data_IF_010502975186
#
_entry.id   IF_010502975186
#
_cell.length_a   1.000
_cell.length_b   1.000
_cell.length_c   1.000
_cell.angle_alpha   90.00
_cell.angle_beta   90.00
_cell.angle_gamma   90.00
#
_symmetry.space_group_name_H-M   'P 1'
#
loop_
_entity.id
_entity.type
_entity.pdbx_description
1 polymer ?
#
# COMPACT_ATOMS: atom_id res chain seq x y z
N UNK A 1 32.38 12.65 0.21
CA UNK A 1 30.93 14.05 0.56
C UNK A 1 30.24 13.63 1.38
N UNK A 2 29.34 14.02 2.05
CA UNK A 2 28.28 14.52 2.85
C UNK A 2 27.08 14.79 1.83
N UNK A 3 26.27 13.91 0.95
CA UNK A 3 25.03 14.33 0.07
C UNK A 3 24.06 14.72 2.07
N UNK A 4 24.02 15.78 1.55
CA UNK A 4 22.87 16.79 2.48
C UNK A 4 21.28 16.45 1.88
N UNK A 5 20.60 15.63 2.19
CA UNK A 5 19.63 16.04 2.14
C UNK A 5 18.75 16.97 2.88
N UNK A 6 18.59 17.79 2.05
CA UNK A 6 18.11 19.57 2.49
C UNK A 6 16.38 18.90 2.69
N UNK A 7 15.59 18.71 4.05
CA UNK A 7 14.53 18.92 3.90
C UNK A 7 13.62 19.39 2.43
N UNK A 8 12.83 18.13 1.98
CA UNK A 8 12.11 18.59 0.84
C UNK A 8 10.55 18.48 0.63
N UNK A 9 9.46 19.09 0.84
CA UNK A 9 8.33 19.03 0.46
C UNK A 9 7.04 17.89 0.48
N UNK A 10 6.67 17.29 1.65
CA UNK A 10 5.41 17.11 1.76
C UNK A 10 4.64 16.53 0.91
N UNK A 11 4.45 18.05 0.10
CA UNK A 11 3.03 17.88 -0.77
C UNK A 11 3.38 17.28 -2.23
N UNK A 12 4.70 16.59 -2.53
CA UNK A 12 5.16 15.83 -4.05
C UNK A 12 5.01 14.14 -3.81
N UNK A 13 5.30 13.79 -2.65
CA UNK A 13 4.93 13.03 -2.28
C UNK A 13 3.74 12.14 -2.18
N UNK A 14 3.10 13.08 -1.57
CA UNK A 14 1.54 13.08 -1.68
C UNK A 14 0.59 12.46 -3.28
N UNK A 15 1.36 13.75 -4.41
CA UNK A 15 0.93 13.19 -5.41
C UNK A 15 1.46 11.68 -6.27
N UNK A 16 2.03 11.13 -5.26
CA UNK A 16 3.10 9.67 -6.28
C UNK A 16 1.93 9.01 -5.44
N UNK A 17 1.26 8.94 -4.38
CA UNK A 17 0.76 8.19 -3.35
C UNK A 17 -0.58 8.03 -3.98
N UNK A 18 -1.33 9.15 -4.29
CA UNK A 18 -2.34 9.24 -5.15
C UNK A 18 -2.15 8.34 -5.82
N UNK A 19 -1.12 8.49 -7.22
CA UNK A 19 -0.96 7.82 -8.68
C UNK A 19 -1.54 6.28 -8.38
N UNK A 20 -1.42 5.38 -7.11
CA UNK A 20 -1.85 3.85 -7.27
C UNK A 20 -3.42 3.45 -6.47
N UNK A 21 -3.83 4.97 -5.96
CA UNK A 21 -5.68 4.57 -6.13
C UNK A 21 -6.35 4.73 -6.72
N UNK A 22 -5.98 5.04 -8.41
CA UNK A 22 -6.69 5.42 -9.37
C UNK A 22 -7.12 3.99 -10.43
N UNK A 23 -6.62 2.48 -10.23
CA UNK A 23 -6.61 1.82 -10.84
C UNK A 23 -7.51 0.92 -11.28
N UNK A 24 -9.11 1.54 -10.72
CA UNK A 24 -10.12 0.81 -10.72
C UNK A 24 -11.33 1.67 -11.01
N UNK A 25 -11.00 2.66 -11.64
CA UNK A 25 -12.44 3.65 -12.67
C UNK A 25 -12.64 2.78 -13.61
N UNK A 26 -12.42 2.04 -14.42
CA UNK A 26 -12.52 1.28 -15.48
C UNK A 26 -12.80 -0.29 -15.61
N UNK A 27 -13.81 -0.77 -15.02
CA UNK A 27 -14.46 -1.76 -15.46
C UNK A 27 -15.78 -1.94 -15.57
N UNK A 28 -16.06 -1.33 -16.94
CA UNK A 28 -16.86 -1.42 -17.52
C UNK A 28 -17.50 -2.17 -19.02
N UNK A 29 -17.16 -3.20 -18.86
CA UNK A 29 -18.18 -3.67 -20.32
C UNK A 29 -17.76 -5.33 -20.45
N UNK A 30 -19.21 -5.73 -20.13
CA UNK A 30 -19.82 -7.32 -20.96
C UNK A 30 -20.09 -8.41 -20.12
N UNK A 31 -21.04 -8.93 -20.10
CA UNK A 31 -22.21 -9.54 -19.50
C UNK A 31 -21.89 -10.62 -18.93
N UNK A 32 -22.68 -11.30 -17.79
CA UNK A 32 -23.50 -12.33 -17.63
C UNK A 32 -23.15 -13.50 -18.12
N UNK A 33 -23.48 -14.92 -16.87
CA UNK A 33 -24.06 -15.78 -16.24
C UNK A 33 -24.18 -16.51 -15.36
N UNK A 34 -24.99 -17.01 -15.07
CA UNK A 34 -25.49 -17.65 -13.85
C UNK A 34 -24.37 -18.41 -13.32
N UNK A 35 -24.26 -19.09 -12.24
CA UNK A 35 -23.99 -19.78 -11.13
C UNK A 35 -23.91 -19.44 -9.62
N UNK A 36 -25.10 -20.29 -8.81
CA UNK A 36 -24.99 -20.42 -7.77
C UNK A 36 -24.03 -21.70 -7.22
N UNK A 37 -23.39 -21.44 -5.77
CA UNK A 37 -23.32 -22.62 -5.01
C UNK A 37 -22.76 -22.30 -3.55
N UNK A 38 -22.95 -23.08 -2.37
CA UNK A 38 -22.45 -22.70 -1.40
C UNK A 38 -21.39 -22.41 -0.76
N UNK A 39 -21.14 -22.19 0.85
CA UNK A 39 -19.97 -21.71 1.86
C UNK A 39 -19.94 -23.31 2.37
N UNK A 40 -18.40 -23.56 2.11
CA UNK A 40 -18.00 -24.57 2.57
C UNK A 40 -16.58 -23.80 3.82
N UNK A 41 -17.08 -23.86 5.62
CA UNK A 41 -16.00 -23.21 6.37
C UNK A 41 -15.23 -23.99 6.11
N UNK A 42 -13.71 -23.21 7.21
CA UNK A 42 -13.09 -24.10 8.15
C UNK A 42 -11.47 -24.14 7.60
N UNK A 43 -10.82 -23.60 8.73
CA UNK A 43 -10.90 -23.28 10.46
C UNK A 43 -9.60 -22.51 10.66
N UNK A 44 -9.48 -21.33 11.56
CA UNK A 44 -8.45 -20.65 11.90
C UNK A 44 -8.96 -19.86 13.63
N UNK A 45 -8.01 -20.75 14.18
CA UNK A 45 -7.99 -20.55 15.99
C UNK A 45 -7.72 -18.79 16.11
N UNK A 46 -9.09 -17.92 16.88
CA UNK A 46 -9.29 -16.88 16.76
C UNK A 46 -8.99 -16.13 18.06
N UNK A 47 -7.98 -15.69 18.84
CA UNK A 47 -8.12 -14.01 19.69
C UNK A 47 -9.50 -13.94 19.55
N UNK A 48 -10.36 -13.55 20.60
CA UNK A 48 -11.50 -12.90 20.74
C UNK A 48 -11.17 -11.67 21.31
N UNK A 49 -10.94 -10.55 21.12
CA UNK A 49 -11.24 -9.61 22.02
C UNK A 49 -12.25 -8.69 21.70
N UNK A 50 -13.15 -7.87 22.99
CA UNK A 50 -14.45 -7.44 23.06
C UNK A 50 -13.74 -6.26 22.64
N UNK A 51 -14.41 -5.83 21.35
CA UNK A 51 -14.55 -4.76 20.86
C UNK A 51 -15.92 -3.61 21.17
N UNK A 52 -15.41 -2.81 22.05
CA UNK A 52 -16.76 -2.01 22.85
C UNK A 52 -16.77 -0.57 21.73
N UNK A 53 -18.05 -0.97 21.29
CA UNK A 53 -18.96 -0.13 20.63
C UNK A 53 -18.57 1.45 20.39
N UNK A 54 -17.95 2.30 21.38
CA UNK A 54 -17.61 3.42 21.42
C UNK A 54 -16.58 4.17 20.95
N UNK A 55 -15.77 2.76 19.93
CA UNK A 55 -14.13 2.98 19.76
C UNK A 55 -14.54 4.01 18.06
N UNK A 56 -13.83 5.06 17.90
CA UNK A 56 -12.76 5.34 17.08
C UNK A 56 -12.83 4.11 15.63
N UNK A 57 -13.21 4.46 14.47
CA UNK A 57 -12.61 3.46 13.95
C UNK A 57 -11.51 3.08 13.09
N UNK A 58 -10.29 3.98 13.96
CA UNK A 58 -8.90 3.72 13.79
C UNK A 58 -8.12 4.03 15.47
N UNK A 59 -7.21 3.39 15.54
CA UNK A 59 -6.43 3.30 16.59
C UNK A 59 -4.78 3.12 16.31
N UNK A 60 -4.09 4.55 17.15
CA UNK A 60 -2.66 3.59 17.28
C UNK A 60 -2.54 3.24 18.34
N UNK A 61 -1.75 2.43 18.31
CA UNK A 61 -1.05 2.21 19.34
C UNK A 61 0.66 1.63 19.32
N UNK A 62 1.92 2.76 19.50
CA UNK A 62 3.13 2.76 19.27
C UNK A 62 3.34 2.98 18.07
N UNK A 63 3.91 2.05 16.91
CA UNK A 63 4.36 1.63 15.73
C UNK A 63 3.06 1.17 14.71
N UNK A 64 1.57 0.54 15.71
CA UNK A 64 0.36 -0.29 15.53
C UNK A 64 -0.54 0.72 14.91
N UNK A 65 -0.67 0.38 13.72
CA UNK A 65 -2.37 0.93 13.25
C UNK A 65 -3.17 0.18 12.86
N UNK A 66 -4.26 0.37 13.73
CA UNK A 66 -5.34 -0.79 13.57
C UNK A 66 -6.78 0.06 12.86
N UNK A 67 -7.56 -0.74 12.00
CA UNK A 67 -8.41 0.20 11.71
C UNK A 67 -9.92 -0.72 11.71
N UNK A 68 -11.25 -0.13 12.39
CA UNK A 68 -12.39 -1.56 13.15
C UNK A 68 -12.94 -1.23 11.93
N UNK A 69 -13.29 -0.40 10.95
CA UNK A 69 -13.91 -0.05 9.84
C UNK A 69 -13.67 -0.96 8.74
N UNK A 70 -12.56 -1.05 8.14
CA UNK A 70 -12.06 -2.09 7.23
C UNK A 70 -11.15 -3.32 7.86
N UNK A 71 -11.54 -3.75 9.45
CA UNK A 71 -10.97 -4.90 10.13
C UNK A 71 -9.59 -5.49 9.41
N UNK A 72 -8.92 -4.26 9.56
CA UNK A 72 -7.03 -4.59 9.22
C UNK A 72 -5.93 -4.11 10.58
N UNK A 73 -5.03 -4.65 10.54
CA UNK A 73 -3.95 -4.03 11.62
C UNK A 73 -2.67 -4.44 10.57
N UNK A 74 -2.11 -3.42 11.03
CA UNK A 74 -0.35 -3.33 10.52
C UNK A 74 0.32 -2.67 11.23
N UNK A 75 2.12 -2.82 11.46
CA UNK A 75 2.69 -2.31 12.74
C UNK A 75 4.01 -1.57 11.43
N UNK A 76 4.13 -0.61 11.68
CA UNK A 76 4.92 0.92 10.74
C UNK A 76 6.52 0.36 11.08
N UNK A 77 7.40 0.74 10.96
CA UNK A 77 8.58 0.96 11.16
C UNK A 77 9.01 1.73 12.35
N UNK A 78 9.59 1.23 13.44
CA UNK A 78 9.40 1.65 14.87
C UNK A 78 10.23 3.09 14.98
N UNK A 79 9.35 4.14 15.49
CA UNK A 79 10.27 5.42 15.40
C UNK A 79 11.12 5.65 16.34
N UNK A 80 11.28 4.89 17.55
CA UNK A 80 12.22 4.77 18.57
C UNK A 80 13.65 3.68 18.43
N UNK A 81 13.54 2.83 17.05
CA UNK A 81 14.83 2.35 16.95
C UNK A 81 15.56 2.92 15.55
N UNK A 82 16.76 2.94 15.54
CA UNK A 82 17.59 3.60 14.39
C UNK A 82 17.81 2.09 13.31
N UNK A 83 17.72 2.07 12.35
CA UNK A 83 17.39 1.09 11.25
C UNK A 83 18.61 1.62 10.39
N UNK A 84 19.96 0.99 10.91
CA UNK A 84 21.33 1.16 10.00
C UNK A 84 21.28 0.26 8.55
N UNK A 85 20.73 1.17 7.32
CA UNK A 85 20.84 1.04 6.38
C UNK A 85 21.97 0.22 5.32
N UNK A 86 23.21 1.65 5.57
CA UNK A 86 23.98 1.64 5.29
C UNK A 86 25.52 1.64 5.76
N UNK A 87 26.39 2.14 5.48
CA UNK A 87 27.59 2.99 6.70
C UNK A 87 27.27 4.25 6.32
N UNK A 88 26.68 5.20 5.36
CA UNK A 88 26.84 6.33 5.98
C UNK A 88 24.56 6.75 5.66
N UNK A 89 23.84 5.78 5.87
CA UNK A 89 22.74 5.84 5.54
C UNK A 89 22.23 4.65 7.01
N UNK A 90 21.35 5.76 8.08
CA UNK A 90 20.77 5.60 9.40
C UNK A 90 19.28 6.39 8.98
N UNK A 91 18.16 5.24 9.16
CA UNK A 91 16.89 6.31 9.17
C UNK A 91 16.17 5.78 10.88
N UNK A 92 15.99 7.02 11.37
CA UNK A 92 15.50 7.22 12.68
C UNK A 92 14.14 7.96 12.33
N UNK A 93 13.68 8.25 13.56
CA UNK A 93 12.42 9.35 13.37
C UNK A 93 11.17 9.29 12.67
N UNK A 94 10.71 8.29 12.94
CA UNK A 94 9.89 7.48 11.61
C UNK A 94 8.53 8.62 12.26
N UNK A 95 7.64 9.21 11.61
CA UNK A 95 6.79 10.10 12.04
C UNK A 95 5.50 9.24 11.44
N UNK A 96 4.18 8.99 12.31
CA UNK A 96 2.80 8.69 11.72
C UNK A 96 2.31 9.30 11.77
N UNK A 97 1.34 9.61 10.73
CA UNK A 97 -0.01 10.34 10.49
C UNK A 97 -0.72 9.68 9.73
N UNK A 98 -2.14 10.24 10.10
CA UNK A 98 -3.61 10.13 9.50
C UNK A 98 -3.51 10.50 8.28
N UNK A 99 -3.92 9.44 7.48
CA UNK A 99 -3.91 9.76 6.05
C UNK A 99 -4.87 10.72 6.07
N UNK A 100 -5.04 11.29 4.49
CA UNK A 100 -5.62 12.73 4.45
C UNK A 100 -7.54 12.59 3.87
N UNK A 101 -8.01 11.08 4.44
CA UNK A 101 -9.25 10.98 4.26
C UNK A 101 -10.08 10.84 3.35
N UNK A 102 -9.45 10.80 2.38
CA UNK A 102 -10.20 10.88 0.91
C UNK A 102 -10.07 9.17 0.58
N UNK A 103 -8.67 8.47 0.50
CA UNK A 103 -8.30 7.36 0.02
C UNK A 103 -7.11 6.48 1.15
N UNK A 104 -6.50 7.45 1.31
CA UNK A 104 -5.35 6.44 2.27
C UNK A 104 -5.95 6.85 3.75
N UNK A 105 -5.09 5.48 4.75
CA UNK A 105 -5.99 6.06 5.92
C UNK A 105 -4.63 5.87 6.96
N UNK A 106 -3.54 5.52 6.68
CA UNK A 106 -2.41 6.41 7.71
C UNK A 106 -1.18 5.90 6.61
N UNK A 107 -0.22 6.67 7.03
CA UNK A 107 0.91 6.21 6.64
C UNK A 107 2.54 7.32 7.61
N UNK A 108 3.03 6.03 7.42
CA UNK A 108 5.00 6.45 8.12
C UNK A 108 5.27 6.76 7.14
N UNK A 109 6.23 7.75 7.42
CA UNK A 109 7.62 9.21 7.01
C UNK A 109 8.20 9.07 7.74
N UNK A 110 9.66 9.09 7.21
CA UNK A 110 10.49 9.35 7.28
C UNK A 110 10.95 10.72 6.35
N UNK A 111 10.87 11.67 6.68
CA UNK A 111 11.47 12.86 6.10
C UNK A 111 12.45 13.49 5.18
N UNK A 112 14.03 12.77 6.01
CA UNK A 112 15.28 13.49 5.81
C UNK A 112 15.82 12.46 4.67
N UNK A 113 14.97 11.06 4.29
CA UNK A 113 15.13 10.33 3.25
C UNK A 113 14.32 10.39 2.25
N UNK A 114 12.49 10.95 2.33
CA UNK A 114 11.88 11.57 1.35
C UNK A 114 11.23 9.59 1.50
N UNK A 115 11.26 8.70 2.73
CA UNK A 115 10.39 7.70 2.64
C UNK A 115 9.33 7.97 2.93
N UNK A 116 8.10 6.73 2.32
CA UNK A 116 6.62 6.84 3.24
C UNK A 116 6.19 5.90 2.41
N UNK A 117 5.92 4.92 3.97
CA UNK A 117 5.10 3.96 4.04
C UNK A 117 3.42 4.16 4.32
N UNK A 118 2.63 3.48 3.25
CA UNK A 118 1.01 3.94 3.46
C UNK A 118 0.14 2.54 3.24
N UNK A 119 -0.93 2.77 4.42
CA UNK A 119 -2.05 1.69 3.65
C UNK A 119 -2.93 2.67 3.38
N UNK A 120 -4.08 2.01 2.54
CA UNK A 120 -5.04 2.47 1.73
C UNK A 120 -5.93 1.62 2.00
N UNK A 121 -7.57 2.00 1.55
CA UNK A 121 -8.46 1.12 1.50
C UNK A 121 -9.55 1.83 0.53
N UNK A 122 -10.21 1.27 -0.61
CA UNK A 122 -11.17 2.02 -1.45
C UNK A 122 -11.85 1.00 -1.85
N UNK A 123 -13.57 1.28 -1.61
CA UNK A 123 -14.65 0.71 -2.17
C UNK A 123 -14.65 0.70 -3.91
N UNK A 124 -14.78 -0.86 -3.85
CA UNK A 124 -15.05 -1.20 -5.62
C UNK A 124 -17.04 -0.65 -5.64
N UNK A 125 -16.95 -0.10 -6.52
CA UNK A 125 -18.54 0.02 -7.02
C UNK A 125 -19.35 -1.34 -6.92
N UNK A 126 -20.44 -1.13 -6.26
CA UNK A 126 -21.03 -2.57 -6.28
C UNK A 126 -21.62 -2.84 -7.78
N UNK A 127 -20.97 -3.55 -8.15
CA UNK A 127 -20.73 -4.34 -9.17
C UNK A 127 -21.98 -5.88 -8.54
N UNK A 128 -22.75 -6.79 -8.87
CA UNK A 128 -23.49 -7.67 -8.24
C UNK A 128 -22.05 -9.13 -8.50
N UNK A 129 -21.27 -8.64 -8.72
CA UNK A 129 -20.15 -9.88 -8.72
C UNK A 129 -19.39 -10.13 -7.96
N UNK A 130 -18.96 -11.48 -7.68
CA UNK A 130 -18.44 -11.61 -6.57
C UNK A 130 -17.05 -11.52 -6.82
N UNK A 131 -16.09 -10.91 -5.31
CA UNK A 131 -15.11 -10.55 -5.36
C UNK A 131 -13.86 -11.52 -5.58
N UNK A 132 -14.08 -12.86 -5.67
CA UNK A 132 -13.24 -13.61 -5.75
C UNK A 132 -13.27 -13.96 -7.57
N UNK A 133 -14.36 -13.49 -8.43
CA UNK A 133 -14.29 -13.31 -9.94
C UNK A 133 -13.40 -12.38 -10.50
N UNK A 134 -12.53 -11.13 -9.79
CA UNK A 134 -12.05 -9.97 -9.93
C UNK A 134 -10.78 -10.66 -10.10
N UNK A 135 -10.36 -11.74 -9.81
CA UNK A 135 -8.81 -12.09 -9.61
C UNK A 135 -8.77 -13.12 -10.59
N UNK A 136 -9.79 -13.38 -11.34
CA UNK A 136 -9.79 -14.35 -12.98
C UNK A 136 -9.36 -13.41 -14.30
N UNK A 137 -9.72 -12.37 -13.40
CA UNK A 137 -8.79 -11.19 -15.36
C UNK A 137 -6.90 -11.71 -15.11
N UNK A 138 -7.14 -11.88 -16.35
CA UNK A 138 -5.43 -11.72 -16.86
C UNK A 138 -4.65 -10.82 -16.27
N UNK A 139 -3.79 -10.69 -16.17
CA UNK A 139 -2.70 -10.04 -15.43
C UNK A 139 -2.39 -8.80 -16.68
N UNK A 140 -2.67 -8.99 -17.78
CA UNK A 140 -2.34 -8.00 -19.02
C UNK A 140 -3.88 -7.37 -18.57
N UNK A 141 -4.89 -7.74 -18.08
CA UNK A 141 -6.09 -6.76 -18.16
C UNK A 141 -5.58 -5.23 -16.93
N UNK A 142 -4.77 -6.20 -15.86
CA UNK A 142 -4.42 -5.37 -14.64
C UNK A 142 -3.62 -4.37 -15.17
N UNK A 143 -2.86 -5.03 -15.76
CA UNK A 143 -1.31 -3.87 -16.53
C UNK A 143 -1.98 -2.58 -17.38
N UNK A 144 -2.32 -3.30 -18.05
CA UNK A 144 -3.33 -2.16 -19.35
C UNK A 144 -3.70 -0.74 -18.31
N UNK A 145 -4.50 -1.50 -17.30
CA UNK A 145 -5.41 -0.47 -16.68
C UNK A 145 -4.57 0.42 -15.67
N UNK A 146 -3.52 -0.61 -15.28
CA UNK A 146 -2.37 0.29 -14.40
C UNK A 146 -1.71 1.36 -15.12
N UNK A 147 -0.98 0.89 -16.53
CA UNK A 147 -0.98 2.04 -17.10
C UNK A 147 -1.33 3.20 -17.78
N UNK A 148 -2.59 3.24 -17.69
CA UNK A 148 -3.21 4.21 -17.99
C UNK A 148 -3.40 5.24 -16.76
N UNK A 149 -3.45 3.96 -15.78
CA UNK A 149 -3.57 4.97 -14.36
C UNK A 149 -2.73 6.20 -14.49
N UNK A 150 -1.12 5.57 -14.76
CA UNK A 150 0.30 5.98 -14.71
C UNK A 150 -0.25 7.21 -15.94
N UNK A 151 -0.33 7.10 -16.53
CA UNK A 151 -0.67 8.13 -17.82
C UNK A 151 -1.49 9.23 -17.43
N UNK A 152 -2.58 8.85 -16.91
CA UNK A 152 -3.26 9.71 -16.53
C UNK A 152 -3.16 10.84 -15.43
N UNK A 153 -1.99 10.30 -14.70
CA UNK A 153 -1.18 11.13 -13.69
C UNK A 153 0.11 11.75 -13.97
N UNK A 154 0.40 11.96 -15.52
CA UNK A 154 1.61 12.41 -16.28
C UNK A 154 3.02 11.35 -15.83
N UNK A 155 2.68 10.19 -14.80
CA UNK A 155 3.73 9.61 -14.81
C UNK A 155 4.45 8.58 -15.49
N UNK A 156 6.12 8.75 -15.74
CA UNK A 156 6.32 7.70 -16.56
C UNK A 156 7.24 6.16 -15.81
N UNK A 157 6.60 5.32 -16.32
CA UNK A 157 7.17 3.97 -15.22
C UNK A 157 8.49 3.73 -16.04
N UNK A 158 9.60 3.37 -15.10
CA UNK A 158 10.97 2.49 -15.87
C UNK A 158 10.78 1.28 -14.65
N UNK A 159 11.10 0.62 -15.68
CA UNK A 159 11.37 -1.42 -15.28
C UNK A 159 10.14 -1.89 -14.28
N UNK A 160 8.44 -1.22 -15.15
CA UNK A 160 7.37 -1.90 -14.63
C UNK A 160 7.65 -3.33 -14.38
N UNK A 161 7.44 -3.31 -13.38
CA UNK A 161 6.82 -5.01 -13.08
C UNK A 161 5.32 -5.45 -12.09
N UNK A 162 4.84 -6.44 -12.91
CA UNK A 162 3.86 -6.31 -11.70
C UNK A 162 3.31 -7.93 -12.45
N UNK A 163 3.09 -8.57 -10.91
CA UNK A 163 3.34 -10.17 -10.32
C UNK A 163 2.62 -10.09 -9.27
N UNK A 164 2.01 -11.75 -9.43
CA UNK A 164 1.14 -12.26 -8.42
C UNK A 164 1.71 -12.62 -7.34
N UNK A 165 0.89 -12.28 -6.21
CA UNK A 165 2.25 -12.28 -4.92
C UNK A 165 0.52 -12.94 -4.11
N UNK A 166 1.14 -12.38 -2.71
CA UNK A 166 0.08 -12.14 -1.18
C UNK A 166 0.52 -11.48 -0.58
N UNK A 167 -0.89 -11.10 -0.01
CA UNK A 167 -0.79 -9.63 1.25
C UNK A 167 -2.06 -10.73 2.18
N UNK A 168 -0.98 -10.94 3.39
CA UNK A 168 -2.07 -11.71 4.26
C UNK A 168 -2.39 -13.40 3.69
N UNK A 169 -1.84 -14.24 3.44
CA UNK A 169 -2.31 -15.38 2.43
C UNK A 169 -3.65 -15.38 1.39
N UNK A 170 -4.15 -13.34 1.51
CA UNK A 170 -4.78 -13.14 0.15
C UNK A 170 -4.13 -12.87 -1.18
N UNK A 171 -4.40 -13.75 -2.54
CA UNK A 171 -3.86 -13.51 -3.43
C UNK A 171 -4.29 -12.16 -3.98
N UNK A 172 -2.83 -11.62 -4.30
CA UNK A 172 -2.67 -10.08 -4.00
C UNK A 172 -1.56 -10.07 -5.37
N UNK A 173 -1.88 -8.53 -6.17
CA UNK A 173 -1.02 -8.24 -7.11
C UNK A 173 0.29 -7.26 -6.58
N UNK A 174 1.29 -7.38 -6.68
CA UNK A 174 2.39 -6.61 -6.61
C UNK A 174 3.01 -6.10 -8.07
N UNK A 175 3.17 -4.43 -7.40
CA UNK A 175 3.73 -3.53 -8.62
C UNK A 175 4.61 -2.70 -8.30
N UNK A 176 5.67 -2.57 -8.63
CA UNK A 176 6.69 -2.28 -8.68
C UNK A 176 7.43 -1.35 -10.23
N UNK A 177 7.93 0.15 -9.76
CA UNK A 177 8.10 0.79 -10.96
C UNK A 177 9.39 1.94 -10.25
N UNK A 178 10.03 2.29 -10.99
CA UNK A 178 10.72 3.55 -10.69
C UNK A 178 9.99 4.35 -11.20
N UNK A 179 10.52 6.24 -10.36
CA UNK A 179 10.03 6.93 -11.86
C UNK A 179 11.33 8.47 -11.50
N UNK A 180 11.07 9.48 -11.92
CA UNK A 180 11.97 10.30 -12.02
C UNK A 180 11.29 11.67 -11.95
N UNK A 181 11.25 12.27 -10.44
CA UNK A 181 10.77 13.28 -9.92
C UNK A 181 11.69 14.68 -10.33
N UNK A 182 11.11 15.45 -10.30
CA UNK A 182 11.82 17.18 -10.89
C UNK A 182 11.42 17.71 -9.45
N UNK A 183 12.26 17.85 -8.49
CA UNK A 183 12.40 19.36 -7.14
C UNK A 183 12.75 19.82 -8.18
N UNK A 184 12.31 20.67 -8.94
CA UNK A 184 12.96 22.31 -9.13
C UNK A 184 14.18 22.32 -9.78
N UNK A 185 15.49 22.01 -8.86
CA UNK A 185 17.09 22.06 -9.08
C UNK A 185 17.60 20.64 -9.39
N UNK A 186 17.07 19.68 -9.22
CA UNK A 186 17.19 18.32 -8.79
C UNK A 186 16.18 17.17 -9.95
N UNK A 187 16.33 16.26 -10.38
CA UNK A 187 15.77 15.04 -10.56
C UNK A 187 15.67 13.91 -10.19
N UNK A 188 15.26 13.72 -8.68
CA UNK A 188 15.56 12.45 -8.20
C UNK A 188 14.69 10.81 -8.64
N UNK A 189 15.43 9.96 -8.82
CA UNK A 189 14.32 8.67 -9.35
C UNK A 189 14.08 7.97 -7.92
N UNK A 190 12.93 7.80 -7.83
CA UNK A 190 12.23 7.29 -6.96
C UNK A 190 11.54 5.91 -7.59
N UNK A 191 11.90 4.67 -6.60
CA UNK A 191 10.74 3.27 -6.34
C UNK A 191 10.16 3.30 -5.97
N UNK A 192 8.91 2.78 -6.50
CA UNK A 192 7.54 2.49 -6.14
C UNK A 192 6.68 1.19 -5.67
N UNK A 193 6.95 0.29 -4.68
CA UNK A 193 6.37 -0.59 -4.50
C UNK A 193 5.12 -0.78 -3.75
N UNK A 194 3.50 -1.67 -4.46
CA UNK A 194 2.70 -1.50 -3.89
C UNK A 194 2.18 -3.29 -3.82
N UNK A 195 1.41 -3.74 -2.64
CA UNK A 195 0.92 -4.74 -2.57
C UNK A 195 -0.83 -4.54 -2.75
N UNK A 196 -1.26 -5.17 -3.68
CA UNK A 196 -2.85 -4.86 -3.93
C UNK A 196 -3.54 -6.62 -3.43
N UNK A 197 -4.66 -6.32 -2.52
CA UNK A 197 -5.72 -7.33 -2.68
C UNK A 197 -6.36 -7.27 -2.55
N UNK A 198 -8.12 -7.59 -3.06
CA UNK A 198 -9.35 -7.22 -3.04
C UNK A 198 -10.00 -8.34 -2.16
N UNK A 199 -10.90 -7.77 -1.17
CA UNK A 199 -11.53 -8.38 -0.12
C UNK A 199 -12.48 -8.02 -0.27
N UNK A 200 -13.82 -9.01 -0.27
CA UNK A 200 -15.42 -8.43 0.20
C UNK A 200 -15.46 -6.71 -0.11
N UNK A 201 -15.38 -6.80 -1.64
CA UNK A 201 -15.39 -5.32 -2.53
C UNK A 201 -15.11 -4.64 -2.65
N UNK A 202 -13.47 -4.10 -1.55
CA UNK A 202 -13.11 -3.67 -0.79
C UNK A 202 -11.08 -3.99 -2.02
N UNK A 203 -10.68 -2.89 -1.87
CA UNK A 203 -9.05 -3.28 -2.40
C UNK A 203 -8.50 -2.38 -1.12
N UNK A 204 -7.37 -3.34 -0.97
CA UNK A 204 -6.56 -3.37 0.12
C UNK A 204 -5.54 -3.43 -0.15
N UNK A 205 -4.19 -1.70 -0.20
CA UNK A 205 -3.26 -1.54 -0.82
C UNK A 205 -2.71 -1.15 0.35
N UNK A 206 -1.01 -1.58 0.49
CA UNK A 206 0.15 -1.23 1.24
C UNK A 206 1.67 -1.25 0.15
N UNK A 207 1.76 0.42 0.52
CA UNK A 207 3.04 0.89 -0.49
C UNK A 207 3.74 1.79 0.47
N UNK A 208 4.87 1.17 -0.21
CA UNK A 208 6.21 1.94 -0.49
C UNK A 208 6.80 2.86 -1.66
N UNK A 209 7.08 4.42 -0.44
CA UNK A 209 7.83 5.09 -1.69
C UNK A 209 8.89 5.42 -1.41
N UNK A 210 10.19 5.44 -1.93
CA UNK A 210 11.50 6.05 -1.62
C UNK A 210 12.25 6.51 -2.59
N UNK A 211 13.48 7.16 -2.64
CA UNK A 211 14.30 7.27 -3.34
C UNK A 211 15.23 5.95 -4.33
N UNK A 212 15.31 5.89 -4.59
CA UNK A 212 15.38 4.39 -5.66
C UNK A 212 16.97 4.10 -4.84
N UNK A 213 18.11 4.44 -4.40
CA UNK A 213 19.48 4.37 -4.03
C UNK A 213 19.24 3.88 -2.70
N UNK A 214 18.21 4.10 -2.13
CA UNK A 214 17.96 3.79 -0.52
C UNK A 214 17.07 2.04 -0.62
N UNK A 215 16.40 1.99 -1.56
CA UNK A 215 15.72 0.68 -2.06
C UNK A 215 16.90 -0.28 -2.10
N UNK A 216 17.66 -0.03 -3.20
CA UNK A 216 18.68 -0.48 -3.07
C UNK A 216 19.90 -1.63 -1.87
N UNK A 217 19.49 -1.32 -1.18
CA UNK A 217 19.88 -1.76 0.09
C UNK A 217 18.67 -2.34 0.73
N UNK A 218 18.90 -4.10 0.82
CA UNK A 218 18.54 -5.08 1.11
C UNK A 218 17.66 -4.63 2.72
N UNK A 219 18.41 -4.13 3.84
CA UNK A 219 17.84 -3.73 4.77
C UNK A 219 16.17 -2.93 4.67
N UNK A 220 16.30 -2.07 4.06
CA UNK A 220 15.09 -1.28 3.62
C UNK A 220 13.96 -2.16 2.90
N UNK A 221 14.62 -3.41 1.99
CA UNK A 221 13.53 -4.25 1.37
C UNK A 221 13.05 -5.31 2.71
N UNK A 222 13.92 -5.07 3.66
CA UNK A 222 13.73 -6.37 5.08
C UNK A 222 12.34 -5.39 5.64
N UNK A 223 12.32 -4.24 6.29
CA UNK A 223 11.88 -3.02 6.98
C UNK A 223 10.43 -3.27 5.80
N UNK A 224 10.05 -2.55 5.09
CA UNK A 224 8.94 -2.81 4.24
C UNK A 224 8.52 -4.51 3.86
N UNK A 225 9.07 -5.70 3.92
CA UNK A 225 8.47 -6.93 3.90
C UNK A 225 7.71 -6.90 5.58
N UNK A 226 8.99 -6.78 6.70
CA UNK A 226 7.94 -7.03 7.82
C UNK A 226 6.79 -6.07 8.50
N UNK A 227 6.46 -4.81 7.44
CA UNK A 227 5.07 -3.82 7.59
C UNK A 227 4.58 -4.96 6.67
N UNK A 228 4.60 -5.57 5.50
CA UNK A 228 3.97 -6.35 4.68
C UNK A 228 3.22 -7.35 5.28
N UNK A 229 4.25 -8.05 6.55
CA UNK A 229 4.36 -9.32 7.10
C UNK A 229 3.43 -8.96 8.28
N UNK A 230 3.60 -7.54 8.76
CA UNK A 230 2.55 -7.34 10.01
C UNK A 230 0.91 -7.20 9.66
N UNK A 231 1.04 -7.24 8.32
CA UNK A 231 -0.77 -6.55 7.58
C UNK A 231 -1.53 -8.00 8.17
N UNK A 232 -2.40 -7.93 8.78
CA UNK A 232 -3.66 -8.95 9.78
C UNK A 232 -4.76 -8.41 8.89
N UNK A 233 -5.62 -8.94 8.74
CA UNK A 233 -7.11 -9.13 9.12
C UNK A 233 -7.68 -9.65 10.40
N UNK A 234 -9.02 -8.60 10.61
CA UNK A 234 -9.26 -9.15 11.99
C UNK A 234 -11.08 -9.11 10.97
N UNK A 235 -11.50 -10.19 11.71
CA UNK A 235 -12.88 -10.56 11.92
C UNK A 235 -13.82 -9.25 12.74
N UNK A 236 -15.20 -9.09 12.21
CA UNK A 236 -16.08 -8.49 12.58
C UNK A 236 -17.00 -9.02 13.98
N UNK A 237 -17.34 -8.30 14.67
CA UNK A 237 -17.89 -8.63 15.69
C UNK A 237 -19.10 -8.25 15.16
#
# INVERSE_FOLDING_TARGET
>A
MKTTYQKQNSSLITTLLIGISFVLLSCNNQSQDDYSYEEKNEIFNSITLETDRNKSNEEWKDNMYRNYKYKFRLTFPDSNKDYKISEDITISDWEYLKGDGKEILAKSINREYGITISTLVKHLPTNNEPSYTIWDNSISDFEKIFKEGLKLQNIKPKNLSIEKGSLFNFNAYIVSFNADISTGDETIEYFSKTIQTIIDNKVYNVSIILPTVVWEHEEMQNIFRDVVWSYRFEKAI
#
